data_IF_728149194230
#
_entry.id   IF_728149194230
#
_cell.length_a   1.000
_cell.length_b   1.000
_cell.length_c   1.000
_cell.angle_alpha   90.00
_cell.angle_beta   90.00
_cell.angle_gamma   90.00
#
_symmetry.space_group_name_H-M   'P 1'
#
loop_
_entity.id
_entity.type
_entity.pdbx_description
1 polymer ?
#
# COMPACT_ATOMS: atom_id res chain seq x y z
N UNK A 1 -16.45 4.98 -12.48
CA UNK A 1 -16.53 5.94 -11.26
C UNK A 1 -16.12 6.13 -9.88
N UNK A 2 -15.61 4.66 -9.24
CA UNK A 2 -14.33 3.70 -8.32
C UNK A 2 -13.06 4.06 -9.10
N UNK A 3 -12.71 2.98 -9.77
CA UNK A 3 -11.59 2.43 -10.57
C UNK A 3 -10.51 3.52 -11.14
N UNK A 4 -11.83 4.74 -11.62
CA UNK A 4 -11.02 5.88 -12.68
C UNK A 4 -10.33 6.76 -11.46
N UNK A 5 -10.99 6.98 -10.06
CA UNK A 5 -10.77 8.01 -9.16
C UNK A 5 -9.23 6.60 -8.06
N UNK A 6 -9.02 5.75 -8.47
CA UNK A 6 -8.13 5.02 -7.54
C UNK A 6 -6.91 5.50 -8.91
N UNK A 7 -7.16 4.87 -10.20
CA UNK A 7 -6.35 5.40 -11.33
C UNK A 7 -5.61 6.90 -10.92
N UNK A 8 -6.46 8.11 -10.85
CA UNK A 8 -6.30 9.05 -10.77
C UNK A 8 -5.23 9.40 -9.51
N UNK A 9 -5.52 8.77 -8.66
CA UNK A 9 -4.84 8.67 -6.78
C UNK A 9 -3.56 8.36 -7.56
N UNK A 10 -3.45 6.79 -8.44
CA UNK A 10 -2.23 6.35 -8.23
C UNK A 10 -0.96 7.68 -9.16
N UNK A 11 -1.48 8.13 -10.50
CA UNK A 11 -1.22 8.98 -11.02
C UNK A 11 -0.46 10.56 -10.43
N UNK A 12 -1.27 10.55 -9.63
CA UNK A 12 -1.29 12.21 -9.09
C UNK A 12 -0.50 11.59 -7.74
N UNK A 13 0.08 10.56 -6.64
CA UNK A 13 0.16 10.38 -5.93
C UNK A 13 1.57 9.30 -5.63
N UNK A 14 1.12 8.17 -6.56
CA UNK A 14 1.93 7.26 -5.95
C UNK A 14 2.77 7.04 -7.62
N UNK A 15 3.07 7.56 -9.03
CA UNK A 15 3.56 7.01 -9.43
C UNK A 15 4.64 8.91 -9.70
N UNK A 16 4.45 9.45 -8.57
CA UNK A 16 5.19 10.74 -8.28
C UNK A 16 6.43 10.29 -7.29
N UNK A 17 6.95 9.54 -6.78
CA UNK A 17 7.66 8.64 -6.04
C UNK A 17 8.70 7.89 -6.75
N UNK A 18 9.72 7.58 -6.27
CA UNK A 18 10.32 5.97 -6.74
C UNK A 18 9.56 4.48 -6.35
N UNK A 19 8.54 4.38 -6.91
CA UNK A 19 7.75 3.08 -6.97
C UNK A 19 7.92 2.24 -7.48
N UNK A 20 9.06 2.01 -8.78
CA UNK A 20 9.75 1.03 -9.67
C UNK A 20 10.89 0.32 -8.50
N UNK A 21 11.70 0.86 -7.57
CA UNK A 21 12.46 0.11 -7.17
C UNK A 21 11.99 -0.17 -5.54
N UNK A 22 10.62 0.89 -4.98
CA UNK A 22 10.18 0.81 -3.46
C UNK A 22 8.78 -0.09 -3.60
N UNK A 23 8.74 -1.18 -3.08
CA UNK A 23 7.40 -1.86 -3.11
C UNK A 23 6.12 -0.90 -2.47
N UNK A 24 4.77 -0.77 -2.57
CA UNK A 24 3.96 -0.24 -2.09
C UNK A 24 3.17 -1.20 -0.84
N UNK A 25 3.04 -0.32 0.04
CA UNK A 25 1.52 -0.77 1.05
C UNK A 25 0.69 0.10 1.81
N UNK A 26 -0.26 0.00 1.59
CA UNK A 26 -1.41 0.45 2.01
C UNK A 26 -1.86 0.00 3.25
N UNK A 27 -2.82 0.98 4.04
CA UNK A 27 -3.27 0.55 5.54
C UNK A 27 -3.98 1.48 5.58
N UNK A 28 -5.69 1.02 6.33
CA UNK A 28 -6.72 1.64 6.32
C UNK A 28 -7.88 1.22 5.87
N UNK A 29 -9.01 0.50 6.62
CA UNK A 29 -10.43 0.11 5.88
C UNK A 29 -11.26 0.28 4.81
N UNK A 30 -10.42 1.96 4.25
CA UNK A 30 -10.41 2.41 2.85
C UNK A 30 -10.39 1.34 1.94
N UNK A 31 -8.90 0.98 2.36
CA UNK A 31 -7.89 0.46 1.68
C UNK A 31 -8.29 -1.24 1.39
N UNK A 32 -8.43 -1.29 2.67
CA UNK A 32 -8.59 -3.27 3.23
C UNK A 32 -9.97 -3.69 1.93
N UNK A 33 -10.83 -2.36 2.18
CA UNK A 33 -12.78 -2.90 1.74
C UNK A 33 -12.17 -2.90 0.12
N UNK A 34 -11.22 -2.33 -0.35
CA UNK A 34 -11.02 -2.32 -1.40
C UNK A 34 -10.18 -2.71 -2.48
N UNK A 35 -9.12 -3.76 -1.67
CA UNK A 35 -7.91 -4.66 -2.26
C UNK A 35 -8.06 -4.59 -3.31
N UNK A 36 -9.20 -5.42 -3.87
CA UNK A 36 -8.95 -6.21 -5.16
C UNK A 36 -8.72 -5.18 -6.32
N UNK A 37 -9.69 -4.00 -6.03
CA UNK A 37 -9.80 -2.88 -7.55
C UNK A 37 -8.18 -2.18 -7.11
N UNK A 38 -7.84 -2.35 -6.16
CA UNK A 38 -6.13 -1.76 -5.34
C UNK A 38 -5.42 -2.31 -6.32
N UNK A 39 -5.21 -4.00 -6.61
CA UNK A 39 -4.30 -4.62 -6.88
C UNK A 39 -4.25 -4.51 -8.32
N UNK A 40 -5.73 -4.48 -8.93
CA UNK A 40 -6.19 -4.62 -10.44
C UNK A 40 -5.47 -3.16 -11.35
N UNK A 41 -5.58 -2.03 -9.86
CA UNK A 41 -5.28 -1.02 -10.58
C UNK A 41 -4.04 -0.75 -10.84
N UNK A 42 -2.93 -1.42 -9.15
CA UNK A 42 -1.79 -0.92 -9.29
C UNK A 42 -0.75 -1.92 -10.41
N UNK A 43 -1.17 -3.22 -10.90
CA UNK A 43 -0.89 -3.75 -12.13
C UNK A 43 -0.96 -2.90 -13.34
N UNK A 44 -1.70 -2.33 -13.80
CA UNK A 44 -1.68 -1.41 -14.59
C UNK A 44 -0.96 0.12 -14.88
N UNK A 45 -0.26 -0.19 -13.72
CA UNK A 45 1.11 1.02 -13.79
C UNK A 45 1.95 0.19 -13.48
N UNK A 46 2.34 -1.19 -13.36
CA UNK A 46 3.39 -1.92 -12.97
C UNK A 46 4.53 -1.83 -11.30
N UNK A 47 3.06 -1.10 -10.45
CA UNK A 47 3.16 -1.63 -9.19
C UNK A 47 3.60 -2.45 -8.45
N UNK A 48 4.39 -2.94 -7.73
CA UNK A 48 4.77 -3.75 -6.67
C UNK A 48 4.35 -3.25 -5.55
N UNK A 49 2.78 -3.90 -5.68
CA UNK A 49 1.76 -3.90 -4.17
C UNK A 49 2.39 -5.06 -3.30
N UNK A 50 2.85 -5.03 -2.06
CA UNK A 50 3.43 -5.93 -0.98
C UNK A 50 1.81 -5.95 -0.07
N UNK A 51 1.64 -5.04 0.96
CA UNK A 51 0.54 -5.12 1.77
C UNK A 51 -0.79 -4.80 1.95
N UNK A 52 -1.31 -5.23 2.12
CA UNK A 52 -3.15 -4.12 2.07
C UNK A 52 -3.45 -4.21 3.78
N UNK A 53 -3.25 -3.70 4.93
CA UNK A 53 -3.26 -4.09 5.96
C UNK A 53 -4.85 -2.91 6.46
N UNK A 54 -5.79 -3.67 7.00
CA UNK A 54 -7.00 -2.76 7.71
C UNK A 54 -6.55 -1.85 8.83
N UNK A 55 -5.52 -1.93 10.12
CA UNK A 55 -5.27 -1.22 10.90
C UNK A 55 -4.02 -1.21 10.79
N UNK A 56 -3.17 -0.24 11.40
CA UNK A 56 -1.39 -0.09 11.01
C UNK A 56 -0.77 -0.56 12.62
N UNK A 57 -1.51 -1.39 13.40
CA UNK A 57 -0.87 -2.03 14.59
C UNK A 57 -0.28 -3.30 14.58
N UNK A 58 -0.52 -4.15 13.05
CA UNK A 58 0.01 -5.43 13.31
C UNK A 58 1.77 -5.07 12.99
N UNK A 59 2.19 -3.96 11.84
CA UNK A 59 3.27 -3.56 11.10
C UNK A 59 3.65 -2.77 12.59
N UNK A 60 3.02 -2.21 13.54
CA UNK A 60 3.88 -1.33 14.79
C UNK A 60 4.16 -2.08 15.15
N UNK A 61 4.02 -3.37 15.78
CA UNK A 61 3.66 -4.28 16.81
C UNK A 61 4.93 -5.38 16.46
N UNK A 62 5.08 -5.40 15.09
CA UNK A 62 6.26 -6.24 14.57
C UNK A 62 7.37 -5.11 14.30
N UNK A 63 7.25 -4.00 13.79
CA UNK A 63 8.50 -2.87 13.91
C UNK A 63 9.15 -2.71 15.64
N UNK A 64 8.36 -2.62 16.49
CA UNK A 64 8.94 -2.10 17.76
C UNK A 64 9.26 -3.60 18.87
N UNK A 65 8.87 -4.79 18.13
CA UNK A 65 9.60 -6.50 18.83
C UNK A 65 10.22 -6.30 18.41
N UNK A 66 11.01 -6.09 16.66
CA UNK A 66 12.70 -6.60 16.43
C UNK A 66 13.63 -4.97 16.94
N UNK A 67 13.07 -4.46 17.81
CA UNK A 67 14.27 -3.30 18.49
C UNK A 67 14.03 -3.84 19.44
N UNK A 68 13.72 -4.44 20.37
CA UNK A 68 13.75 -5.46 21.87
C UNK A 68 15.04 -6.27 21.61
N UNK A 69 15.04 -6.88 20.22
CA UNK A 69 16.37 -7.88 19.98
C UNK A 69 17.87 -7.17 20.32
N UNK A 70 17.98 -5.86 19.99
CA UNK A 70 19.49 -5.35 19.78
C UNK A 70 19.90 -4.65 21.31
N UNK A 71 18.97 -5.34 21.97
CA UNK A 71 19.92 -5.05 23.32
C UNK A 71 20.64 -6.26 24.13
#
# INVERSE_FOLDING_TARGET
>A
MLTGNLRNFFVRNVCQYDYQNYPIRFVGSVAYSYADILRDVAEEFGVTLETIEETPMPGLIEFHSLNIEEV
#
